data_IF_284152948772
#
_entry.id   IF_284152948772
#
_cell.length_a   1.000
_cell.length_b   1.000
_cell.length_c   1.000
_cell.angle_alpha   90.00
_cell.angle_beta   90.00
_cell.angle_gamma   90.00
#
_symmetry.space_group_name_H-M   'P 1'
#
loop_
_entity.id
_entity.type
_entity.pdbx_description
1 polymer ?
#
# COMPACT_ATOMS: atom_id res chain seq x y z
N UNK A 1 4.08 1.50 -31.14
CA UNK A 1 3.75 1.36 -29.84
C UNK A 1 5.19 1.95 -28.67
N UNK A 2 5.07 3.32 -28.04
CA UNK A 2 5.76 3.76 -27.51
C UNK A 2 6.27 2.53 -26.48
N UNK A 3 8.17 2.27 -26.31
CA UNK A 3 8.87 1.91 -25.19
C UNK A 3 8.48 2.03 -23.98
N UNK A 4 8.43 1.39 -23.05
CA UNK A 4 8.31 1.52 -21.51
C UNK A 4 9.57 2.08 -21.26
N UNK A 5 9.08 3.20 -20.55
CA UNK A 5 10.89 3.96 -20.03
C UNK A 5 11.97 3.20 -18.88
N UNK A 6 12.76 3.16 -19.32
CA UNK A 6 13.53 2.47 -18.12
C UNK A 6 13.24 3.00 -16.67
N UNK A 7 13.42 1.76 -15.95
CA UNK A 7 12.85 1.96 -14.25
C UNK A 7 13.52 2.94 -13.49
N UNK A 8 14.21 3.35 -13.73
CA UNK A 8 15.71 4.38 -13.15
C UNK A 8 15.89 5.26 -13.59
N UNK A 9 14.86 5.23 -14.84
CA UNK A 9 15.25 6.75 -15.70
C UNK A 9 14.62 7.95 -15.04
N UNK A 10 13.96 8.13 -14.00
CA UNK A 10 13.11 9.23 -13.37
C UNK A 10 14.81 9.60 -12.37
N UNK A 11 14.83 11.26 -12.49
CA UNK A 11 15.87 11.66 -11.46
C UNK A 11 15.32 11.87 -9.92
N UNK A 12 16.41 10.90 -9.20
CA UNK A 12 15.69 10.84 -8.28
C UNK A 12 15.42 12.26 -7.26
N UNK A 13 14.23 11.79 -6.20
CA UNK A 13 13.68 13.21 -5.67
C UNK A 13 14.25 13.23 -4.67
N UNK A 14 14.37 14.72 -3.82
CA UNK A 14 15.29 15.69 -3.27
C UNK A 14 15.95 14.42 -2.25
N UNK A 15 14.92 13.55 -1.15
CA UNK A 15 15.36 12.83 -0.14
C UNK A 15 16.61 12.05 0.10
N UNK A 16 17.01 11.65 -1.52
CA UNK A 16 17.91 10.82 -1.52
C UNK A 16 19.46 11.46 -0.73
N UNK A 17 18.93 12.42 -0.44
CA UNK A 17 20.58 13.43 0.69
C UNK A 17 20.56 12.38 1.91
N UNK A 18 19.51 12.11 2.55
CA UNK A 18 19.52 11.57 3.71
C UNK A 18 19.91 9.92 3.58
N UNK A 19 20.46 9.25 2.41
CA UNK A 19 21.50 8.38 2.10
C UNK A 19 20.41 7.04 2.25
N UNK A 20 20.37 6.04 2.32
CA UNK A 20 19.37 4.54 2.28
C UNK A 20 18.95 4.23 3.92
N UNK A 21 18.24 4.00 4.12
CA UNK A 21 17.33 3.80 6.19
C UNK A 21 18.13 2.24 6.04
N UNK A 22 18.92 1.59 7.38
CA UNK A 22 18.27 0.69 7.29
C UNK A 22 17.93 -0.55 7.41
N UNK A 23 16.57 0.30 7.88
CA UNK A 23 15.17 0.11 7.91
C UNK A 23 13.92 0.77 7.28
N UNK A 24 12.87 0.50 6.84
CA UNK A 24 11.68 1.32 6.24
C UNK A 24 11.31 1.73 8.22
N UNK A 25 11.00 2.79 8.49
CA UNK A 25 10.27 3.24 10.05
C UNK A 25 9.09 2.80 10.29
N UNK A 26 8.88 2.80 11.20
CA UNK A 26 7.57 2.02 11.54
C UNK A 26 6.66 3.06 12.63
N UNK A 27 7.97 3.86 12.92
CA UNK A 27 7.78 4.68 14.08
C UNK A 27 8.33 6.40 14.03
N UNK A 28 8.16 7.23 15.25
CA UNK A 28 8.47 8.39 15.01
C UNK A 28 9.72 8.65 15.19
N UNK A 29 10.40 7.56 16.66
CA UNK A 29 11.65 7.62 16.70
C UNK A 29 12.43 6.81 15.77
N UNK A 30 12.39 5.87 15.27
CA UNK A 30 12.82 5.52 13.90
C UNK A 30 13.06 6.60 12.85
N UNK A 31 11.77 7.62 12.58
CA UNK A 31 12.17 8.44 11.61
C UNK A 31 13.11 9.69 12.26
N UNK A 32 12.58 9.91 13.39
CA UNK A 32 13.98 10.94 13.89
C UNK A 32 15.39 10.06 14.42
N UNK A 33 15.36 9.34 14.30
CA UNK A 33 17.04 8.15 13.95
C UNK A 33 17.56 8.49 12.63
N UNK A 34 16.75 8.41 11.37
CA UNK A 34 17.05 8.68 10.45
C UNK A 34 16.77 10.44 9.96
N UNK A 35 16.28 11.15 10.74
CA UNK A 35 16.56 12.78 10.75
C UNK A 35 15.15 12.87 10.08
N UNK A 36 14.47 12.28 9.67
CA UNK A 36 13.36 12.81 9.04
C UNK A 36 11.73 13.23 9.81
N UNK A 37 11.81 14.53 9.29
CA UNK A 37 10.49 14.68 10.26
C UNK A 37 9.01 14.47 9.73
N UNK A 38 9.04 14.02 7.81
CA UNK A 38 7.65 13.38 7.54
C UNK A 38 8.21 11.97 6.53
N UNK A 39 7.17 11.48 6.05
CA UNK A 39 7.42 10.03 5.40
C UNK A 39 7.18 11.24 3.80
N UNK A 40 7.12 10.83 2.98
CA UNK A 40 6.77 11.22 1.23
C UNK A 40 5.63 10.59 0.90
N UNK A 41 5.87 8.94 1.24
CA UNK A 41 4.90 7.54 1.16
C UNK A 41 5.03 7.07 2.47
N UNK A 42 3.61 6.72 3.10
CA UNK A 42 3.57 5.47 4.06
C UNK A 42 2.81 4.55 3.69
N UNK A 43 3.20 3.52 3.51
CA UNK A 43 3.13 1.97 2.79
C UNK A 43 2.29 1.10 4.03
N UNK A 44 0.71 1.13 4.01
CA UNK A 44 -0.07 0.29 4.74
C UNK A 44 -0.22 -1.29 4.52
N UNK A 45 0.14 -2.44 5.47
CA UNK A 45 -0.02 -4.01 4.36
C UNK A 45 -0.62 -4.60 5.80
N UNK A 46 -1.39 -5.29 5.45
CA UNK A 46 -2.05 -6.70 5.99
C UNK A 46 -1.42 -7.51 6.66
N UNK A 47 0.67 -7.53 6.10
CA UNK A 47 1.45 -8.39 6.67
C UNK A 47 2.21 -7.75 8.08
N UNK A 48 2.72 -8.72 8.36
CA UNK A 48 3.90 -7.97 9.27
C UNK A 48 5.30 -7.27 8.45
N UNK A 49 5.78 -6.54 9.15
CA UNK A 49 7.51 -5.82 7.97
C UNK A 49 8.17 -7.08 8.01
N UNK A 50 8.92 -7.50 7.18
CA UNK A 50 9.92 -8.49 6.74
C UNK A 50 10.32 -7.85 5.91
N UNK A 51 12.02 -7.05 6.15
CA UNK A 51 12.42 -6.12 5.16
C UNK A 51 12.91 -7.02 3.42
N UNK A 52 12.14 -7.86 2.86
CA UNK A 52 13.13 -8.80 1.72
C UNK A 52 12.03 -9.03 1.04
N UNK A 53 12.91 -9.18 0.03
CA UNK A 53 12.21 -8.83 -1.65
C UNK A 53 11.14 -9.96 -2.03
N UNK A 54 10.91 -11.04 -1.08
CA UNK A 54 9.91 -11.89 -1.37
C UNK A 54 8.60 -11.51 -0.88
N UNK A 55 8.41 -9.92 0.39
CA UNK A 55 7.44 -9.35 0.39
C UNK A 55 7.05 -8.47 -0.65
N UNK A 56 5.96 -8.14 -1.05
CA UNK A 56 5.92 -6.97 -2.28
C UNK A 56 5.71 -5.39 -1.49
N UNK A 57 5.43 -5.60 -0.34
CA UNK A 57 5.35 -4.45 0.12
C UNK A 57 6.91 -3.70 0.84
N UNK A 58 7.55 -4.44 0.77
CA UNK A 58 9.30 -4.18 1.11
C UNK A 58 9.95 -3.90 -0.02
N UNK A 59 10.09 -4.91 -0.99
CA UNK A 59 10.17 -4.61 -2.39
C UNK A 59 9.59 -2.92 -3.16
N UNK A 60 8.33 -2.58 -3.11
CA UNK A 60 7.74 -1.57 -3.51
C UNK A 60 8.41 -0.71 -2.73
N UNK A 61 8.68 -0.50 -1.09
CA UNK A 61 9.36 0.54 -0.24
C UNK A 61 10.53 0.95 -0.49
N UNK A 62 11.33 -0.41 -1.25
CA UNK A 62 12.86 0.03 -1.39
C UNK A 62 12.90 0.32 -2.62
N UNK A 63 12.21 -0.09 -3.85
CA UNK A 63 12.12 0.64 -4.88
C UNK A 63 11.92 1.96 -4.89
N UNK A 64 10.95 2.71 -3.95
CA UNK A 64 10.33 4.16 -3.55
C UNK A 64 11.45 4.32 -3.02
N UNK A 65 12.24 4.14 -2.30
CA UNK A 65 13.15 4.46 -1.69
C UNK A 65 14.68 4.90 -2.93
N UNK A 66 14.87 3.91 -3.26
CA UNK A 66 15.86 3.85 -4.31
C UNK A 66 15.92 4.65 -5.38
N UNK A 67 14.18 5.61 -6.03
CA UNK A 67 14.07 6.93 -6.24
C UNK A 67 13.98 7.65 -5.74
N UNK A 68 14.52 7.83 -4.15
CA UNK A 68 14.82 8.90 -3.60
C UNK A 68 13.94 10.08 -2.78
N UNK A 69 12.96 8.92 -2.47
CA UNK A 69 11.84 9.21 -1.35
C UNK A 69 11.78 8.71 -0.38
N UNK A 70 11.41 9.47 0.95
CA UNK A 70 11.16 8.73 2.38
C UNK A 70 10.03 8.34 2.53
N UNK A 71 10.35 6.49 3.09
CA UNK A 71 9.32 5.61 2.74
C UNK A 71 8.60 5.23 4.45
N UNK A 72 7.95 5.34 4.86
CA UNK A 72 7.35 4.60 6.08
C UNK A 72 6.58 3.38 6.28
N UNK A 73 6.59 2.70 6.47
CA UNK A 73 5.40 1.23 6.76
C UNK A 73 5.21 1.46 8.01
N UNK A 74 3.31 1.21 8.02
CA UNK A 74 2.31 0.69 9.03
C UNK A 74 1.96 -0.54 8.79
N UNK A 75 2.80 -1.85 9.57
CA UNK A 75 2.72 -2.81 9.23
C UNK A 75 1.28 -3.83 10.58
N UNK A 76 0.76 -4.73 9.79
CA UNK A 76 -0.64 -4.92 11.13
C UNK A 76 -1.62 -3.95 11.57
N UNK A 77 -2.15 -2.69 11.15
CA UNK A 77 -2.55 -1.34 12.09
C UNK A 77 -3.53 -1.79 13.06
N UNK A 78 -4.16 -1.74 14.05
CA UNK A 78 -5.41 -2.20 14.35
C UNK A 78 -6.50 -1.19 13.81
N UNK A 79 -7.53 -1.66 13.03
CA UNK A 79 -8.39 -1.34 12.13
C UNK A 79 -9.64 -0.97 13.10
N UNK A 80 -9.73 -0.75 14.24
CA UNK A 80 -10.99 -0.98 15.18
C UNK A 80 -10.52 0.76 15.47
N UNK A 81 -9.81 1.31 15.53
CA UNK A 81 -10.09 3.13 15.56
C UNK A 81 -8.56 3.67 14.24
N UNK A 82 -8.37 4.76 14.46
CA UNK A 82 -7.17 5.63 13.33
C UNK A 82 -5.85 6.04 14.23
N UNK A 83 -5.84 5.63 15.25
CA UNK A 83 -4.28 6.08 15.76
C UNK A 83 -3.38 5.22 15.16
N UNK A 84 -3.27 4.18 15.00
CA UNK A 84 -2.27 3.08 14.31
C UNK A 84 -1.88 3.86 12.92
N UNK A 85 -2.86 4.00 12.19
CA UNK A 85 -2.83 4.82 11.26
C UNK A 85 -2.05 5.97 10.52
N UNK A 86 -2.08 6.61 11.93
CA UNK A 86 -1.46 8.21 11.92
C UNK A 86 -0.29 7.90 13.10
N UNK A 87 0.37 7.05 12.95
CA UNK A 87 1.72 6.70 13.75
C UNK A 87 3.13 7.41 13.17
N UNK A 88 3.21 7.31 12.01
CA UNK A 88 4.20 8.15 11.12
C UNK A 88 3.55 9.70 10.65
N UNK A 89 2.44 10.03 11.08
CA UNK A 89 1.43 11.44 10.86
C UNK A 89 1.10 11.28 9.00
N UNK A 90 1.22 12.48 9.03
CA UNK A 90 0.40 12.99 7.27
C UNK A 90 1.61 12.23 6.14
N UNK A 91 1.30 11.56 4.94
CA UNK A 91 2.84 11.87 3.96
C UNK A 91 2.47 12.87 3.06
N UNK A 92 3.76 13.33 2.31
CA UNK A 92 3.80 14.10 1.55
C UNK A 92 2.93 14.14 0.63
N UNK A 93 3.30 12.68 -0.42
CA UNK A 93 2.40 12.44 -1.37
C UNK A 93 1.03 11.74 -1.18
N UNK A 94 1.47 10.21 -0.88
CA UNK A 94 0.48 9.17 -0.65
C UNK A 94 0.43 8.29 0.14
N UNK A 95 -0.65 7.75 0.23
CA UNK A 95 -0.95 6.26 1.39
C UNK A 95 -0.75 4.93 0.28
N UNK A 96 0.29 4.25 0.37
CA UNK A 96 0.07 2.74 -0.41
C UNK A 96 -0.53 1.87 0.04
N UNK A 97 -1.60 1.46 -0.21
CA UNK A 97 -2.14 0.18 0.88
C UNK A 97 -2.23 -1.15 0.24
N UNK A 98 -1.74 -2.06 0.63
CA UNK A 98 -1.96 -3.58 0.32
C UNK A 98 -2.71 -4.78 1.45
N UNK A 99 -3.27 -5.49 0.88
CA UNK A 99 -3.67 -6.83 1.84
C UNK A 99 -2.33 -7.84 2.14
N UNK A 100 -0.92 -7.88 1.51
CA UNK A 100 -0.22 -8.09 2.00
C UNK A 100 0.05 -9.22 0.73
N UNK A 101 0.97 -10.45 0.95
CA UNK A 101 1.66 -11.22 0.63
C UNK A 101 0.26 -12.02 -0.22
N UNK A 102 -0.99 -12.03 0.47
CA UNK A 102 -2.17 -13.56 0.43
C UNK A 102 -3.25 -12.28 0.84
N UNK A 103 -4.56 -12.66 -0.29
CA UNK A 103 -5.32 -11.86 -0.01
C UNK A 103 -6.15 -12.28 1.65
N UNK A 104 -6.82 -11.26 1.83
CA UNK A 104 -7.04 -11.64 3.21
C UNK A 104 -8.10 -12.16 3.99
N UNK A 105 -8.70 -12.74 3.02
CA UNK A 105 -10.24 -13.45 3.12
C UNK A 105 -9.41 -15.45 3.17
N UNK A 106 -8.46 -15.44 1.53
CA UNK A 106 -8.05 -16.77 1.87
C UNK A 106 -6.60 -17.02 2.59
N UNK A 107 -6.55 -16.31 3.84
CA UNK A 107 -5.48 -15.85 4.74
C UNK A 107 -6.35 -16.22 6.21
N UNK A 108 -7.74 -15.71 6.30
CA UNK A 108 -8.27 -15.71 7.16
C UNK A 108 -9.29 -17.29 7.35
N UNK A 109 -9.47 -17.89 6.05
CA UNK A 109 -10.50 -18.71 6.19
C UNK A 109 -9.96 -19.90 5.08
N UNK A 110 -10.83 -21.28 5.30
CA UNK A 110 -10.27 -22.40 4.60
C UNK A 110 -11.49 -22.31 3.41
N UNK A 111 -11.31 -22.97 2.12
CA UNK A 111 -11.99 -23.10 1.17
C UNK A 111 -14.04 -23.28 1.91
N UNK A 112 -13.76 -23.97 2.54
CA UNK A 112 -15.22 -24.62 3.53
C UNK A 112 -15.41 -23.48 4.49
N UNK A 113 -15.10 -22.04 4.10
CA UNK A 113 -15.48 -21.12 5.41
C UNK A 113 -15.17 -21.45 7.06
N UNK A 114 -14.58 -22.40 7.36
CA UNK A 114 -13.76 -21.96 8.45
C UNK A 114 -12.26 -21.16 8.76
N UNK A 115 -12.45 -20.84 10.10
CA UNK A 115 -11.32 -19.74 10.51
C UNK A 115 -10.04 -20.25 10.80
N UNK A 116 -9.04 -20.03 10.02
CA UNK A 116 -7.26 -20.62 10.40
C UNK A 116 -6.82 -20.27 11.97
N UNK A 117 -6.36 -21.28 12.44
CA UNK A 117 -5.85 -20.34 13.58
C UNK A 117 -4.55 -19.81 13.54
N UNK A 118 -3.80 -19.89 12.55
CA UNK A 118 -2.87 -19.32 12.44
C UNK A 118 -2.67 -18.29 11.15
N UNK A 119 -2.07 -17.46 10.94
CA UNK A 119 -1.50 -16.81 10.09
C UNK A 119 0.41 -16.68 9.29
N UNK A 120 0.30 -16.95 8.27
CA UNK A 120 1.55 -17.00 8.16
C UNK A 120 2.55 -16.19 8.35
N UNK A 121 1.62 -14.74 7.82
CA UNK A 121 2.60 -13.63 7.30
C UNK A 121 2.49 -12.65 8.66
N UNK A 122 2.11 -12.83 9.67
CA UNK A 122 1.73 -12.70 11.02
C UNK A 122 2.78 -12.97 11.85
N UNK A 123 3.51 -11.86 12.81
CA UNK A 123 4.13 -12.38 13.90
C UNK A 123 4.29 -13.35 14.75
N UNK A 124 4.84 -14.06 14.90
CA UNK A 124 4.17 -15.19 15.86
C UNK A 124 3.32 -16.73 15.59
N UNK A 125 2.59 -15.85 14.61
CA UNK A 125 1.91 -17.06 13.61
C UNK A 125 0.15 -16.75 14.18
N UNK A 126 0.14 -15.65 15.01
CA UNK A 126 -1.22 -15.33 15.06
C UNK A 126 -2.27 -15.19 14.62
N UNK A 127 -3.35 -15.47 14.23
CA UNK A 127 -4.36 -15.56 13.64
C UNK A 127 -5.56 -14.13 13.92
N UNK A 128 -5.64 -13.34 13.31
CA UNK A 128 -6.70 -12.29 13.92
C UNK A 128 -6.12 -10.65 13.31
N UNK A 129 -5.12 -10.76 13.27
CA UNK A 129 -3.75 -9.41 12.98
C UNK A 129 -4.46 -8.42 11.60
N UNK A 130 -5.60 -8.90 11.02
CA UNK A 130 -6.10 -8.25 9.79
C UNK A 130 -7.10 -8.18 9.84
N UNK A 131 -8.28 -7.46 9.29
CA UNK A 131 -9.77 -7.49 8.98
C UNK A 131 -9.72 -8.32 7.30
N UNK A 132 -10.89 -8.85 7.41
CA UNK A 132 -11.36 -9.29 6.35
C UNK A 132 -11.51 -8.37 4.78
N UNK A 133 -11.27 -8.61 3.87
CA UNK A 133 -10.81 -7.41 2.71
C UNK A 133 -9.98 -6.35 2.88
N UNK A 134 -9.11 -6.32 4.13
CA UNK A 134 -7.97 -5.69 3.84
C UNK A 134 -7.67 -4.34 3.53
N UNK A 135 -7.63 -4.33 1.90
CA UNK A 135 -7.80 -3.07 1.15
C UNK A 135 -8.47 -2.04 1.30
N UNK A 136 -9.90 -3.04 1.83
CA UNK A 136 -10.49 -1.68 1.70
C UNK A 136 -11.15 -0.65 3.22
N UNK A 137 -10.39 -1.41 4.11
CA UNK A 137 -10.94 -1.19 5.66
C UNK A 137 -9.64 -0.42 6.45
N UNK A 138 -8.39 -0.33 5.29
CA UNK A 138 -7.27 -0.10 5.82
C UNK A 138 -7.49 1.50 5.23
N UNK A 139 -7.54 1.34 3.19
CA UNK A 139 -8.18 2.67 2.56
C UNK A 139 -8.84 3.36 3.73
N UNK A 140 -9.93 3.13 3.99
CA UNK A 140 -11.31 4.18 4.84
C UNK A 140 -10.27 4.51 5.80
N UNK A 141 -9.79 3.55 6.82
CA UNK A 141 -8.90 4.27 7.45
C UNK A 141 -8.03 5.22 7.58
N UNK A 142 -7.11 5.16 7.07
CA UNK A 142 -6.02 5.83 6.37
C UNK A 142 -7.14 7.49 5.79
N UNK A 143 -8.12 6.90 5.18
CA UNK A 143 -9.02 8.36 4.24
C UNK A 143 -9.54 9.01 6.03
N UNK A 144 -10.02 8.14 6.97
CA UNK A 144 -10.16 9.05 8.02
C UNK A 144 -9.39 9.64 8.86
N UNK A 145 -8.37 9.30 9.10
CA UNK A 145 -7.24 9.33 9.66
C UNK A 145 -6.66 11.00 8.77
N UNK A 146 -6.33 11.11 7.18
CA UNK A 146 -6.15 12.22 6.50
C UNK A 146 -6.88 12.12 5.08
N UNK A 147 -8.20 13.37 5.90
CA UNK A 147 -8.57 13.40 4.62
C UNK A 147 -7.97 14.09 3.38
N UNK A 148 -8.31 14.04 2.35
CA UNK A 148 -7.86 14.61 1.03
C UNK A 148 -6.20 14.20 0.31
N UNK A 149 -5.32 13.26 1.52
CA UNK A 149 -4.64 12.63 0.83
C UNK A 149 -4.46 11.58 -0.04
N UNK A 150 -3.85 11.92 -1.05
CA UNK A 150 -4.23 10.21 -2.05
C UNK A 150 -3.64 8.99 -1.47
N UNK A 151 -4.82 8.32 -2.07
CA UNK A 151 -4.45 6.26 -1.85
C UNK A 151 -4.70 5.66 -2.68
N UNK A 152 -3.45 5.30 -3.37
CA UNK A 152 -2.83 4.15 -4.12
C UNK A 152 -2.90 2.86 -3.49
N UNK A 153 -3.87 2.34 -3.99
CA UNK A 153 -4.00 0.37 -3.48
C UNK A 153 -3.79 -0.73 -4.37
N UNK A 154 -2.69 -1.03 -4.20
CA UNK A 154 -1.89 -2.72 -4.43
C UNK A 154 -2.14 -3.78 -4.16
N UNK A 155 -1.14 -4.81 -4.58
CA UNK A 155 -0.88 -5.88 -4.48
C UNK A 155 -2.28 -6.99 -4.85
N UNK A 156 -1.95 -8.15 -4.49
CA UNK A 156 -2.95 -9.51 -5.19
C UNK A 156 -4.21 -9.57 -4.79
N UNK A 157 -4.77 -8.40 -3.58
CA UNK A 157 -6.45 -8.24 -2.95
C UNK A 157 -6.90 -7.25 -4.07
N UNK A 158 -6.04 -5.53 -4.27
CA UNK A 158 -6.61 -5.12 -4.93
C UNK A 158 -6.77 -5.39 -6.55
N UNK A 159 -5.59 -6.46 -7.02
CA UNK A 159 -5.52 -7.17 -8.54
C UNK A 159 -6.19 -7.45 -9.22
N UNK A 160 -6.98 -8.43 -7.88
CA UNK A 160 -7.84 -9.54 -8.13
C UNK A 160 -9.17 -9.08 -8.33
N UNK A 161 -9.51 -7.80 -7.99
CA UNK A 161 -11.15 -7.53 -7.55
C UNK A 161 -11.12 -6.26 -8.14
N UNK A 162 -9.86 -5.90 -9.15
CA UNK A 162 -9.95 -4.25 -9.81
C UNK A 162 -11.21 -4.61 -11.09
N UNK A 163 -11.97 -5.31 -10.87
CA UNK A 163 -12.96 -5.59 -12.13
C UNK A 163 -14.44 -6.26 -11.30
N UNK A 164 -15.67 -5.91 -11.55
CA UNK A 164 -16.44 -6.67 -11.11
C UNK A 164 -16.63 -7.98 -10.81
N UNK A 165 -16.85 -8.49 -10.14
CA UNK A 165 -15.96 -10.56 -9.84
C UNK A 165 -16.52 -10.49 -8.45
N UNK A 166 -17.34 -11.91 -8.61
CA UNK A 166 -18.57 -12.83 -8.11
C UNK A 166 -17.56 -13.08 -6.93
N UNK A 167 -17.98 -13.15 -5.17
CA UNK A 167 -17.18 -12.71 -4.34
C UNK A 167 -17.87 -14.10 -3.45
N UNK A 168 -17.02 -15.01 -3.61
CA UNK A 168 -17.75 -16.68 -3.38
C UNK A 168 -17.85 -16.66 -1.53
N UNK A 169 -16.90 -15.71 -1.12
CA UNK A 169 -17.53 -15.41 0.61
C UNK A 169 -18.72 -14.68 1.05
N UNK A 170 -19.40 -13.77 0.35
CA UNK A 170 -20.84 -13.53 0.67
C UNK A 170 -22.12 -13.35 -0.63
N UNK A 171 -21.20 -14.42 -1.21
CA UNK A 171 -22.51 -15.01 -2.61
C UNK A 171 -22.72 -14.32 -3.35
N UNK A 172 -22.37 -13.22 -3.81
CA UNK A 172 -22.96 -11.71 -4.50
C UNK A 172 -21.77 -11.38 -5.79
N UNK A 173 -22.25 -10.99 -6.63
CA UNK A 173 -21.60 -9.52 -7.36
C UNK A 173 -20.99 -8.13 -6.87
N UNK A 174 -19.81 -8.17 -6.17
CA UNK A 174 -19.59 -6.94 -6.24
C UNK A 174 -18.63 -6.36 -7.27
N UNK A 175 -18.71 -4.76 -7.30
CA UNK A 175 -18.26 -4.00 -8.13
C UNK A 175 -16.65 -4.03 -8.02
N UNK A 176 -16.04 -2.87 -8.55
CA UNK A 176 -14.50 -3.16 -8.10
C UNK A 176 -14.05 -2.48 -6.65
N UNK A 177 -13.20 -3.01 -6.51
CA UNK A 177 -12.74 -2.88 -4.85
C UNK A 177 -12.26 -1.59 -4.93
N UNK A 178 -11.76 -0.60 -5.46
CA UNK A 178 -11.62 0.91 -5.98
C UNK A 178 -12.68 1.90 -5.72
N UNK A 179 -14.00 1.49 -6.36
CA UNK A 179 -15.36 1.98 -5.74
C UNK A 179 -15.92 1.86 -4.06
N UNK A 180 -14.97 0.33 -3.43
CA UNK A 180 -15.68 0.07 -1.94
C UNK A 180 -14.71 1.11 -1.03
N UNK A 181 -13.26 1.07 -1.63
CA UNK A 181 -12.15 1.53 -0.66
C UNK A 181 -11.96 2.80 -0.76
N UNK A 182 -12.66 3.80 -1.76
CA UNK A 182 -12.80 4.72 -1.37
C UNK A 182 -10.91 5.69 -2.10
N UNK A 183 -10.38 4.70 -2.29
CA UNK A 183 -8.74 4.82 -3.16
C UNK A 183 -8.93 5.89 -4.48
N UNK A 184 -8.10 6.54 -4.60
CA UNK A 184 -8.21 7.43 -5.75
C UNK A 184 -7.47 6.43 -7.25
N UNK A 185 -6.61 6.13 -6.72
CA UNK A 185 -5.99 4.86 -7.98
C UNK A 185 -5.74 3.31 -7.46
N UNK A 186 -5.92 2.14 -8.12
CA UNK A 186 -5.36 0.94 -8.46
C UNK A 186 -4.63 0.77 -9.05
N UNK A 187 -3.67 0.16 -8.73
CA UNK A 187 -2.65 -0.48 -9.40
C UNK A 187 -2.93 -2.03 -9.64
N UNK A 188 -2.09 -2.57 -10.64
CA UNK A 188 -2.63 -3.94 -10.88
C UNK A 188 -1.76 -4.54 -11.57
N UNK A 189 -1.34 -5.80 -11.41
CA UNK A 189 -0.19 -6.79 -11.83
C UNK A 189 1.24 -6.62 -11.31
N UNK A 190 1.90 -6.58 -12.32
CA UNK A 190 3.56 -5.74 -11.79
C UNK A 190 3.03 -4.49 -11.20
N UNK A 191 4.07 -3.62 -10.61
CA UNK A 191 3.47 -2.80 -10.13
C UNK A 191 4.39 -1.38 -10.06
N UNK A 192 5.36 -2.06 -9.91
CA UNK A 192 6.87 -1.21 -10.10
C UNK A 192 6.91 -0.03 -10.91
N UNK A 193 6.68 -0.02 -11.88
CA UNK A 193 6.42 1.30 -12.86
C UNK A 193 5.65 2.41 -12.44
N UNK A 194 4.71 1.68 -12.63
CA UNK A 194 2.97 2.50 -11.95
C UNK A 194 3.48 3.19 -10.64
N UNK A 195 3.87 2.63 -9.73
CA UNK A 195 4.34 3.23 -8.45
C UNK A 195 5.28 3.88 -8.17
N UNK A 196 6.68 3.97 -9.01
CA UNK A 196 7.20 4.79 -9.41
C UNK A 196 6.55 6.06 -10.14
N UNK A 197 5.87 5.98 -11.28
CA UNK A 197 5.80 7.25 -11.89
C UNK A 197 4.61 7.93 -11.60
N UNK A 198 3.51 7.19 -10.51
CA UNK A 198 2.57 7.81 -9.60
C UNK A 198 3.25 9.22 -8.59
N UNK A 199 4.82 8.06 -7.54
CA UNK A 199 5.13 9.22 -7.07
C UNK A 199 6.08 10.28 -7.70
N UNK A 200 6.56 10.41 -8.89
CA UNK A 200 6.69 11.66 -9.50
C UNK A 200 6.16 12.25 -9.63
N UNK A 201 4.68 12.23 -10.10
CA UNK A 201 4.39 12.88 -10.99
C UNK A 201 3.53 13.36 -9.61
N UNK A 202 2.91 13.14 -8.67
CA UNK A 202 2.57 13.18 -7.22
C UNK A 202 3.77 14.57 -6.76
N UNK A 203 4.82 14.08 -6.87
CA UNK A 203 5.62 15.03 -6.41
C UNK A 203 6.25 16.31 -7.28
N UNK A 204 5.61 16.35 -8.59
CA UNK A 204 5.55 17.07 -9.52
C UNK A 204 4.38 17.95 -9.55
N UNK A 205 3.32 17.90 -8.65
CA UNK A 205 2.08 18.23 -8.24
C UNK A 205 1.02 18.41 -8.69
N UNK A 206 1.37 17.23 -9.89
CA UNK A 206 0.03 17.00 -10.72
C UNK A 206 -1.09 16.10 -9.31
N UNK A 207 -2.00 16.49 -10.10
CA UNK A 207 -3.53 15.99 -9.08
C UNK A 207 -3.44 14.45 -9.03
N UNK A 208 -4.09 14.28 -8.16
CA UNK A 208 -4.32 12.25 -8.29
C UNK A 208 -5.42 11.85 -9.15
N UNK A 209 -5.78 12.88 -9.39
CA UNK A 209 -7.31 12.35 -10.56
C UNK A 209 -7.22 12.59 -12.04
N UNK A 210 -6.15 13.57 -11.73
CA UNK A 210 -5.38 14.07 -13.68
C UNK A 210 -4.55 12.45 -14.13
N UNK A 211 -3.88 11.37 -13.02
CA UNK A 211 -3.26 10.22 -13.06
C UNK A 211 -4.27 8.57 -14.01
N UNK A 212 -4.75 9.58 -15.08
CA UNK A 212 -5.58 8.47 -15.77
C UNK A 212 -4.94 8.19 -17.28
N UNK A 213 -4.10 8.37 -17.09
CA UNK A 213 -3.38 7.71 -18.67
C UNK A 213 -1.78 6.56 -18.03
N UNK A 214 -1.55 6.05 -16.90
CA UNK A 214 -0.78 5.54 -16.50
C UNK A 214 -1.12 3.76 -16.71
N UNK A 215 -0.66 3.01 -17.48
CA UNK A 215 -0.45 1.96 -17.86
C UNK A 215 -0.98 0.91 -17.06
N UNK A 216 -2.25 0.40 -16.68
CA UNK A 216 -1.81 -1.05 -15.39
C UNK A 216 -2.55 -0.05 -13.97
N UNK A 217 -3.16 1.13 -14.77
CA UNK A 217 -4.00 1.54 -13.35
C UNK A 217 -5.74 1.55 -13.45
N UNK A 218 -6.66 1.48 -12.45
CA UNK A 218 -7.91 1.77 -12.32
C UNK A 218 -8.30 3.14 -11.29
N UNK A 219 -8.97 3.79 -11.66
CA UNK A 219 -9.76 5.05 -11.20
C UNK A 219 -10.95 5.32 -10.63
N UNK A 220 -11.08 5.96 -9.58
CA UNK A 220 -12.95 6.29 -9.48
C UNK A 220 -13.10 8.34 -9.75
#
# INVERSE_FOLDING_TARGET
MQSAPDLFSYRKFWAHRFGIAPELPMSREEMDALGWDSCDIIIVTGDAYVDHPSFGMALIGRLLESHGFRVGIISQPDWTNTTDFSKLGKPNLFFGVTGGNMDSMVNRYTSDRKIRRNDAYTAGGDGGKRPDRSVVVYSQRCREAFKGVPIVIGGIEASLRRIAHYDYWSEKVRRSVVMDSKADLLVYGNGERQVVEIAHRLANGEAVNELTDIRGTAYT
#
